data_IF_639903554649
#
_entry.id   IF_639903554649
#
_cell.length_a   1.000
_cell.length_b   1.000
_cell.length_c   1.000
_cell.angle_alpha   90.00
_cell.angle_beta   90.00
_cell.angle_gamma   90.00
#
_symmetry.space_group_name_H-M   'P 1'
#
loop_
_entity.id
_entity.type
_entity.pdbx_description
1 polymer ?
#
# COMPACT_ATOMS: atom_id res chain seq x y z
N UNK A 1 16.51 -0.29 -6.27
CA UNK A 1 16.60 -1.68 -6.67
C UNK A 1 14.88 -2.21 -6.02
N UNK A 2 14.81 -1.41 -5.18
CA UNK A 2 13.22 -1.89 -4.69
C UNK A 2 12.61 -0.74 -3.86
N UNK A 3 11.57 -0.64 -3.63
CA UNK A 3 10.54 -0.14 -2.62
C UNK A 3 9.97 -0.23 -1.49
N UNK A 4 10.41 0.36 -0.47
CA UNK A 4 10.04 -0.61 1.49
C UNK A 4 9.28 0.69 1.54
N UNK A 5 8.09 -0.11 2.79
CA UNK A 5 7.99 0.82 3.33
C UNK A 5 8.30 1.22 5.03
N UNK A 6 9.18 0.39 5.45
CA UNK A 6 9.02 0.39 6.98
C UNK A 6 8.39 0.77 7.97
N UNK A 7 7.51 0.20 7.86
CA UNK A 7 5.82 0.13 8.54
C UNK A 7 6.24 -0.13 10.02
N UNK A 8 6.51 0.91 11.04
CA UNK A 8 6.28 1.01 12.30
C UNK A 8 5.45 1.53 12.69
N UNK A 9 4.62 0.73 13.36
CA UNK A 9 2.98 1.05 13.77
C UNK A 9 3.71 1.40 15.85
N UNK A 10 2.56 2.22 15.96
CA UNK A 10 2.98 2.54 17.32
C UNK A 10 1.67 2.96 18.11
N UNK A 11 1.57 2.80 19.26
CA UNK A 11 0.33 2.82 20.18
C UNK A 11 0.40 4.35 20.07
N UNK A 12 -1.05 5.16 20.42
CA UNK A 12 -1.11 6.56 20.50
C UNK A 12 -0.39 7.00 21.52
N UNK A 13 -0.38 6.66 22.97
CA UNK A 13 0.25 7.51 23.71
C UNK A 13 1.75 7.55 23.65
N UNK A 14 2.01 6.41 23.14
CA UNK A 14 3.94 5.95 21.94
C UNK A 14 4.17 7.70 21.57
N UNK A 15 3.38 8.40 20.59
CA UNK A 15 3.19 9.26 19.55
C UNK A 15 3.21 10.68 20.22
N UNK A 16 1.66 10.63 21.42
CA UNK A 16 1.30 11.75 22.25
C UNK A 16 2.18 12.18 23.38
N UNK A 17 3.50 12.31 23.05
CA UNK A 17 4.79 12.86 24.11
C UNK A 17 5.53 14.06 23.19
N UNK A 18 6.04 14.71 23.88
CA UNK A 18 6.90 16.11 23.24
C UNK A 18 7.86 14.81 22.02
N UNK A 19 8.34 15.78 21.21
CA UNK A 19 8.83 15.45 19.96
C UNK A 19 10.13 14.46 20.11
N UNK A 20 10.47 15.30 20.97
CA UNK A 20 12.13 14.79 21.29
C UNK A 20 11.98 12.97 22.35
N UNK A 21 10.44 12.67 22.88
CA UNK A 21 10.16 11.52 23.91
C UNK A 21 9.54 10.57 22.76
N UNK A 22 9.07 10.94 21.21
CA UNK A 22 8.28 9.72 20.63
C UNK A 22 8.73 9.18 19.94
N UNK A 23 8.53 7.90 19.69
CA UNK A 23 9.10 6.90 19.13
C UNK A 23 9.12 6.90 17.63
N UNK A 24 10.43 6.82 17.09
CA UNK A 24 9.95 7.21 15.49
C UNK A 24 9.31 6.22 14.65
N UNK A 25 8.67 6.39 13.46
CA UNK A 25 8.33 5.45 13.03
C UNK A 25 6.88 5.54 12.46
N UNK A 26 6.12 5.21 11.79
CA UNK A 26 4.74 5.65 11.19
C UNK A 26 4.40 4.44 10.11
N UNK A 27 2.80 4.35 10.03
CA UNK A 27 2.66 3.23 9.69
C UNK A 27 2.47 3.46 7.97
N UNK A 28 2.79 2.86 7.11
CA UNK A 28 2.42 3.34 5.16
C UNK A 28 2.18 2.01 4.62
N UNK A 29 2.13 0.94 5.64
CA UNK A 29 1.77 -0.19 5.17
C UNK A 29 0.25 -0.48 3.47
N UNK A 30 -0.39 0.11 3.85
CA UNK A 30 -2.03 0.02 4.01
C UNK A 30 -2.06 1.34 2.79
N UNK A 31 -0.91 2.56 2.43
CA UNK A 31 -0.92 3.36 1.89
C UNK A 31 0.29 3.57 0.89
N UNK A 32 1.00 2.27 0.76
CA UNK A 32 2.23 3.09 -0.04
C UNK A 32 2.10 2.81 -1.80
N UNK A 33 1.46 1.75 -1.91
CA UNK A 33 0.97 1.76 -3.29
C UNK A 33 0.14 3.40 -3.97
N UNK A 34 -0.76 3.64 -3.17
CA UNK A 34 -1.83 5.21 -3.35
C UNK A 34 -0.94 5.67 -3.10
N UNK A 35 0.38 6.26 -2.40
CA UNK A 35 0.70 7.15 -2.02
C UNK A 35 1.80 7.31 -3.15
N UNK A 36 2.57 6.48 -3.77
CA UNK A 36 3.59 6.86 -4.30
C UNK A 36 2.66 6.74 -6.11
N UNK A 37 1.68 6.15 -6.54
CA UNK A 37 0.81 5.96 -7.56
C UNK A 37 0.26 7.65 -7.73
N UNK A 38 -0.13 8.46 -6.61
CA UNK A 38 -0.78 9.73 -6.58
C UNK A 38 0.59 10.65 -6.78
N UNK A 39 1.81 10.69 -5.90
CA UNK A 39 2.80 11.73 -5.96
C UNK A 39 4.09 11.08 -7.12
N UNK A 40 3.83 10.26 -7.52
CA UNK A 40 5.42 9.74 -8.57
C UNK A 40 4.74 9.18 -9.99
N UNK A 41 3.59 8.34 -10.01
CA UNK A 41 2.99 8.23 -11.28
C UNK A 41 1.97 8.93 -12.37
N UNK A 42 1.60 9.26 -11.54
CA UNK A 42 -0.07 10.34 -11.80
C UNK A 42 0.98 11.94 -12.43
N UNK A 43 2.02 12.08 -11.37
CA UNK A 43 2.89 13.69 -12.36
C UNK A 43 3.48 12.83 -13.42
N UNK A 44 3.79 12.14 -13.69
CA UNK A 44 4.71 11.48 -14.89
C UNK A 44 6.17 11.17 -14.69
N UNK A 45 6.61 10.70 -13.29
CA UNK A 45 7.82 10.97 -12.95
C UNK A 45 8.50 9.72 -12.45
N UNK A 46 7.61 8.39 -12.46
CA UNK A 46 8.06 7.04 -12.43
C UNK A 46 6.95 6.63 -13.69
N UNK A 47 7.12 5.37 -14.42
CA UNK A 47 6.10 4.72 -14.96
C UNK A 47 5.33 3.93 -13.69
N UNK A 48 4.16 3.32 -13.75
CA UNK A 48 3.09 2.31 -13.29
C UNK A 48 3.86 1.11 -13.03
N UNK A 49 4.19 0.38 -14.37
CA UNK A 49 5.32 -0.61 -14.52
C UNK A 49 6.19 -0.77 -13.91
N UNK A 50 7.14 0.33 -13.32
CA UNK A 50 8.40 0.59 -12.14
C UNK A 50 7.44 0.42 -11.06
N UNK A 51 6.76 1.25 -10.60
CA UNK A 51 6.23 0.97 -9.09
C UNK A 51 5.15 -0.55 -8.88
N UNK A 52 5.09 -1.28 -9.95
CA UNK A 52 4.90 -2.40 -10.09
C UNK A 52 6.10 -3.18 -9.72
N UNK A 53 6.83 -2.78 -10.99
CA UNK A 53 8.69 -3.97 -10.56
C UNK A 53 8.75 -3.81 -8.95
N UNK A 54 9.06 -2.55 -8.40
CA UNK A 54 9.68 -1.87 -7.29
C UNK A 54 8.70 -2.69 -6.29
N UNK A 55 7.67 -2.20 -5.94
CA UNK A 55 6.99 -3.28 -5.12
C UNK A 55 6.77 -4.77 -4.96
N UNK A 56 6.69 -5.63 -6.04
CA UNK A 56 6.03 -6.74 -6.56
C UNK A 56 7.39 -7.09 -6.61
N UNK A 57 8.36 -7.40 -7.22
CA UNK A 57 9.78 -8.25 -7.32
C UNK A 57 11.13 -7.06 -6.33
N UNK A 58 10.82 -6.21 -5.96
CA UNK A 58 12.11 -5.63 -5.36
C UNK A 58 12.87 -6.17 -3.60
N UNK A 59 12.04 -7.40 -4.11
CA UNK A 59 12.67 -8.77 -2.80
C UNK A 59 13.77 -9.65 -3.58
N UNK A 60 13.85 -9.21 -4.89
CA UNK A 60 15.15 -10.35 -5.76
C UNK A 60 16.51 -10.05 -5.76
N UNK A 61 16.94 -8.98 -4.52
CA UNK A 61 18.18 -9.32 -4.24
C UNK A 61 18.14 -9.59 -2.65
N UNK A 62 17.02 -9.65 -2.04
CA UNK A 62 17.27 -10.70 -1.02
C UNK A 62 16.79 -12.35 -1.05
N UNK A 63 17.11 -12.45 -2.11
CA UNK A 63 16.81 -13.83 -2.87
C UNK A 63 15.21 -14.37 -2.86
N UNK A 64 14.00 -13.26 -2.34
CA UNK A 64 12.62 -13.36 -2.92
C UNK A 64 12.67 -14.01 -4.00
N UNK A 65 11.87 -14.76 -4.69
CA UNK A 65 11.36 -14.71 -6.02
C UNK A 65 10.79 -13.78 -6.56
N UNK A 66 11.05 -13.07 -7.97
CA UNK A 66 9.45 -11.85 -8.29
C UNK A 66 8.65 -12.42 -8.34
N UNK A 67 7.46 -11.22 -8.57
CA UNK A 67 6.34 -11.73 -8.98
C UNK A 67 5.73 -12.04 -10.36
N UNK A 68 5.27 -12.85 -10.59
CA UNK A 68 5.19 -13.42 -12.22
C UNK A 68 3.47 -13.56 -12.07
N UNK A 69 2.73 -13.31 -13.23
CA UNK A 69 1.25 -13.04 -13.47
C UNK A 69 1.34 -14.24 -15.13
N UNK A 70 1.56 -15.77 -14.99
CA UNK A 70 1.62 -16.55 -15.95
C UNK A 70 0.91 -18.06 -14.99
N UNK A 71 -0.18 -18.57 -15.59
CA UNK A 71 -0.87 -19.78 -15.88
C UNK A 71 0.22 -20.52 -14.99
N UNK A 72 -0.48 -20.92 -13.82
CA UNK A 72 0.46 -22.20 -13.15
C UNK A 72 0.92 -21.38 -12.25
N UNK A 73 1.08 -20.28 -12.16
CA UNK A 73 1.88 -19.42 -11.03
C UNK A 73 0.93 -19.22 -9.49
N UNK A 74 1.72 -18.97 -8.36
CA UNK A 74 1.30 -18.80 -7.03
C UNK A 74 -0.04 -17.53 -7.48
N UNK A 75 -0.82 -17.61 -6.84
CA UNK A 75 -1.85 -16.72 -7.06
C UNK A 75 -1.51 -15.64 -6.28
N UNK A 76 -0.49 -15.20 -6.17
CA UNK A 76 -0.48 -14.21 -5.51
C UNK A 76 -0.88 -12.45 -6.11
N UNK A 77 -1.82 -11.96 -5.81
CA UNK A 77 -2.57 -10.91 -6.71
C UNK A 77 -2.67 -9.79 -5.92
N UNK A 78 -2.76 -8.46 -6.34
CA UNK A 78 -4.04 -7.23 -6.00
C UNK A 78 -4.64 -6.61 -7.55
N UNK A 79 -5.86 -6.58 -7.04
CA UNK A 79 -7.05 -5.76 -7.66
C UNK A 79 -6.56 -4.67 -6.90
N UNK A 80 -6.33 -3.52 -7.88
CA UNK A 80 -6.30 -1.95 -7.61
C UNK A 80 -7.37 -1.13 -8.93
N UNK A 81 -7.75 -0.37 -8.29
CA UNK A 81 -8.94 0.51 -9.23
C UNK A 81 -7.82 1.91 -9.10
N UNK A 82 -7.48 2.21 -10.57
CA UNK A 82 -6.31 3.13 -9.97
C UNK A 82 -7.22 4.56 -10.81
N UNK A 83 -8.35 4.50 -10.64
CA UNK A 83 -9.25 6.05 -10.97
C UNK A 83 -9.44 6.40 -9.58
N UNK A 84 -10.03 4.94 -8.35
CA UNK A 84 -10.69 5.52 -6.90
C UNK A 84 -9.39 6.66 -6.03
N UNK A 85 -10.79 7.75 -5.52
CA UNK A 85 -10.32 8.77 -4.72
C UNK A 85 -10.40 8.26 -3.31
N UNK A 86 -9.95 8.60 -2.70
CA UNK A 86 -10.43 8.48 -1.37
C UNK A 86 -9.58 9.07 -0.29
N UNK A 87 -10.02 9.62 0.84
CA UNK A 87 -9.06 10.04 2.26
C UNK A 87 -8.24 9.06 3.21
N UNK A 88 -7.16 9.01 3.62
CA UNK A 88 -6.42 8.31 3.89
C UNK A 88 -7.14 8.46 5.49
N UNK A 89 -7.29 7.11 5.77
CA UNK A 89 -7.90 6.94 7.49
C UNK A 89 -9.35 7.04 7.45
N UNK A 90 -10.33 7.28 6.65
CA UNK A 90 -11.53 7.84 6.66
C UNK A 90 -12.17 6.51 6.69
N UNK A 91 -12.29 5.33 6.42
CA UNK A 91 -12.54 4.17 6.76
C UNK A 91 -11.97 3.55 7.82
N UNK A 92 -11.03 3.72 8.72
CA UNK A 92 -9.93 3.13 9.84
C UNK A 92 -9.42 2.77 8.64
N UNK A 93 -8.56 1.78 9.67
CA UNK A 93 -7.13 1.24 8.97
C UNK A 93 -7.23 -0.74 9.55
N UNK A 94 -6.91 -1.11 8.51
CA UNK A 94 -6.54 -2.55 9.51
C UNK A 94 -5.36 -2.66 10.51
N UNK A 95 -4.05 -2.24 10.39
CA UNK A 95 -3.43 -1.78 10.99
C UNK A 95 -3.81 -1.81 12.50
N UNK A 96 -3.24 -2.32 13.58
CA UNK A 96 -3.59 -1.69 15.13
C UNK A 96 -3.63 -0.41 15.51
N UNK A 97 -2.52 0.51 14.68
CA UNK A 97 -1.78 1.54 14.80
C UNK A 97 -2.73 2.52 13.62
N UNK A 98 -2.93 3.89 13.85
CA UNK A 98 -3.48 5.01 13.33
C UNK A 98 -2.49 5.62 13.13
N UNK A 99 -1.10 5.84 13.43
CA UNK A 99 -0.08 6.53 13.37
C UNK A 99 0.84 6.96 11.79
N UNK A 100 -0.71 6.83 10.95
CA UNK A 100 -0.17 6.98 9.41
C UNK A 100 0.34 8.26 9.08
N UNK A 101 1.40 8.34 8.39
CA UNK A 101 2.10 10.10 7.95
C UNK A 101 1.53 10.72 7.26
N UNK A 102 0.31 10.08 6.07
CA UNK A 102 -0.40 11.12 5.46
C UNK A 102 -1.99 10.82 5.71
N UNK A 103 -2.16 10.68 6.98
CA UNK A 103 -3.80 10.48 7.43
C UNK A 103 -4.70 12.16 7.28
N UNK A 104 -5.83 12.24 6.58
CA UNK A 104 -6.28 12.74 6.30
C UNK A 104 -5.85 13.69 5.06
N UNK A 105 -4.51 13.23 3.94
CA UNK A 105 -4.87 13.37 2.98
C UNK A 105 -5.32 12.75 1.92
N UNK A 106 -5.63 13.27 0.64
CA UNK A 106 -6.30 12.63 -0.26
C UNK A 106 -5.47 11.71 -1.38
N UNK A 107 -5.58 10.70 -1.46
CA UNK A 107 -5.05 9.52 -2.50
C UNK A 107 -5.71 8.98 -3.72
N UNK A 108 -5.24 9.03 -4.77
CA UNK A 108 -5.96 8.28 -6.07
C UNK A 108 -5.10 6.97 -6.28
N UNK A 109 -5.58 6.07 -6.54
CA UNK A 109 -5.64 4.63 -6.53
C UNK A 109 -5.99 3.86 -5.00
N UNK A 110 -6.74 2.79 -4.95
CA UNK A 110 -7.17 2.35 -4.39
C UNK A 110 -7.36 0.74 -4.42
N UNK A 111 -6.42 -0.12 -3.49
CA UNK A 111 -6.20 -1.24 -3.28
C UNK A 111 -7.63 -2.07 -3.15
N UNK A 112 -8.60 -2.90 -4.04
CA UNK A 112 -9.63 -3.17 -3.81
C UNK A 112 -10.02 -4.86 -3.20
N UNK A 113 -8.69 -5.65 -3.59
CA UNK A 113 -8.60 -7.10 -3.44
C UNK A 113 -6.98 -7.26 -2.69
N UNK A 114 -6.84 -8.06 -2.14
CA UNK A 114 -5.74 -9.19 -2.19
C UNK A 114 -5.75 -10.42 -2.21
N UNK A 115 -5.21 -11.32 -3.00
CA UNK A 115 -4.95 -12.84 -2.90
C UNK A 115 -3.54 -12.54 -2.55
N UNK A 116 -3.75 -14.36 -1.49
CA UNK A 116 -2.31 -14.54 -1.12
C UNK A 116 -2.15 -16.05 -1.24
N UNK A 117 -1.56 -16.81 -2.09
CA UNK A 117 -1.69 -18.01 -3.02
C UNK A 117 -3.40 -18.31 -2.86
N UNK A 118 -3.87 -17.87 -3.77
CA UNK A 118 -5.46 -17.74 -4.22
C UNK A 118 -6.17 -17.84 -3.03
N UNK A 119 -5.72 -17.10 -1.70
CA UNK A 119 -6.62 -17.16 -0.65
C UNK A 119 -7.24 -15.26 -0.97
N UNK A 120 -8.55 -15.15 -0.61
CA UNK A 120 -8.54 -13.57 -0.04
C UNK A 120 -7.57 -13.37 1.13
N UNK A 121 -6.87 -12.83 1.52
CA UNK A 121 -6.23 -11.87 2.69
C UNK A 121 -6.56 -10.38 2.32
N UNK A 122 -6.97 -9.87 2.33
CA UNK A 122 -7.94 -8.51 1.95
C UNK A 122 -8.98 -8.21 0.92
N UNK A 123 -9.98 -7.56 1.55
CA UNK A 123 -10.92 -7.16 0.53
C UNK A 123 -11.51 -5.44 0.96
N UNK A 124 -11.50 -4.47 0.10
CA UNK A 124 -12.32 -3.36 0.56
C UNK A 124 -13.74 -3.75 1.33
N UNK A 125 -14.41 -3.23 2.12
CA UNK A 125 -15.19 -3.24 2.60
C UNK A 125 -16.63 -3.13 2.11
N UNK A 126 -16.68 -2.08 1.27
CA UNK A 126 -17.54 -2.35 -0.17
C UNK A 126 -16.51 -1.02 -1.11
N UNK A 127 -17.13 -2.35 -2.36
CA UNK A 127 -16.50 -1.56 -3.80
C UNK A 127 -17.75 -2.22 -4.79
N UNK A 128 -17.68 -0.81 -5.92
CA UNK A 128 -18.23 -1.45 -7.11
C UNK A 128 -17.17 -1.76 -8.32
N UNK A 129 -17.35 -3.17 -9.00
CA UNK A 129 -16.59 -2.82 -10.06
C UNK A 129 -17.93 -2.02 -11.26
N UNK A 130 -17.12 -1.06 -12.01
CA UNK A 130 -17.63 -0.40 -13.33
C UNK A 130 -17.22 -1.18 -14.32
N UNK A 131 -18.08 -1.46 -15.00
CA UNK A 131 -17.99 -1.86 -16.36
C UNK A 131 -17.71 -0.77 -17.34
N UNK A 132 -16.66 -0.61 -18.09
CA UNK A 132 -16.45 0.04 -18.78
C UNK A 132 -16.99 -0.59 -20.24
#
# INVERSE_FOLDING_TARGET
DCIATDHAPHAIHEKEVPYEAANMGVTGLETAFSSIYTELVLPGRITLDLLVEKLGSGGVPFGIEPFTLIEGSRANLCLVDLEAEWVVGEDGYESRSVNSWCAGETLRSRVLVTLADGQVAFRLRTFSLGVA
#
